data_IF_111322757910
#
_entry.id   IF_111322757910
#
_cell.length_a   1.000
_cell.length_b   1.000
_cell.length_c   1.000
_cell.angle_alpha   90.00
_cell.angle_beta   90.00
_cell.angle_gamma   90.00
#
_symmetry.space_group_name_H-M   'P 1'
#
loop_
_entity.id
_entity.type
_entity.pdbx_description
1 polymer ?
#
# COMPACT_ATOMS: atom_id res chain seq x y z
N UNK A 1 -6.00 -43.45 53.89
CA UNK A 1 -6.54 -44.39 53.02
C UNK A 1 -7.37 -43.01 52.13
N UNK A 2 -6.96 -43.11 51.27
CA UNK A 2 -7.22 -41.85 49.59
C UNK A 2 -8.25 -42.82 49.20
N UNK A 3 -9.16 -42.17 49.25
CA UNK A 3 -10.48 -42.93 48.26
C UNK A 3 -10.01 -42.42 47.10
N UNK A 4 -10.03 -43.75 45.97
CA UNK A 4 -9.72 -43.58 44.52
C UNK A 4 -11.17 -42.53 43.92
N UNK A 5 -10.99 -41.94 42.41
CA UNK A 5 -12.24 -41.32 42.13
C UNK A 5 -12.74 -42.42 41.76
N UNK A 6 -14.30 -42.39 41.94
CA UNK A 6 -15.56 -43.44 41.34
C UNK A 6 -15.53 -43.20 39.56
N UNK A 7 -15.87 -44.62 38.70
CA UNK A 7 -15.89 -44.84 37.52
C UNK A 7 -16.48 -43.57 37.02
N UNK A 8 -18.01 -42.77 37.78
CA UNK A 8 -18.53 -42.12 37.08
C UNK A 8 -17.92 -40.47 37.05
N UNK A 9 -16.71 -40.21 37.89
CA UNK A 9 -15.87 -38.88 37.96
C UNK A 9 -15.33 -38.89 36.68
N UNK A 10 -14.30 -40.00 36.28
CA UNK A 10 -13.13 -40.36 34.93
C UNK A 10 -14.10 -39.91 33.74
N UNK A 11 -15.33 -40.57 34.15
CA UNK A 11 -16.40 -40.75 32.76
C UNK A 11 -17.06 -38.66 32.21
N UNK A 12 -17.25 -38.57 33.54
CA UNK A 12 -17.57 -36.86 33.35
C UNK A 12 -16.65 -36.06 32.88
N UNK A 13 -15.55 -35.71 33.52
CA UNK A 13 -14.19 -35.39 33.30
C UNK A 13 -13.77 -35.65 31.73
N UNK A 14 -13.54 -36.80 31.47
CA UNK A 14 -13.27 -37.34 29.79
C UNK A 14 -14.58 -36.50 29.07
N UNK A 15 -15.56 -36.79 29.40
CA UNK A 15 -16.87 -35.92 28.22
C UNK A 15 -16.49 -34.61 28.40
N UNK A 16 -16.07 -34.04 29.37
CA UNK A 16 -15.70 -32.22 29.47
C UNK A 16 -14.57 -32.14 28.66
N UNK A 17 -13.47 -33.03 28.72
CA UNK A 17 -12.66 -32.30 28.31
C UNK A 17 -12.60 -32.53 26.42
N UNK A 18 -13.41 -33.73 25.90
CA UNK A 18 -13.87 -33.45 24.93
C UNK A 18 -14.82 -33.02 24.05
N UNK A 19 -15.35 -32.60 24.64
CA UNK A 19 -16.52 -31.28 24.41
C UNK A 19 -15.89 -29.93 24.29
N UNK A 20 -14.34 -29.18 25.15
CA UNK A 20 -13.95 -28.48 25.13
C UNK A 20 -13.20 -28.18 23.87
N UNK A 21 -11.90 -29.52 23.06
CA UNK A 21 -11.39 -29.65 22.79
C UNK A 21 -12.42 -29.05 20.84
N UNK A 22 -13.67 -29.83 20.95
CA UNK A 22 -14.31 -29.90 19.85
C UNK A 22 -14.96 -28.57 19.89
N UNK A 23 -15.19 -27.98 20.84
CA UNK A 23 -15.38 -26.69 20.82
C UNK A 23 -14.10 -25.44 20.47
N UNK A 24 -12.85 -25.83 20.49
CA UNK A 24 -11.40 -25.37 19.99
C UNK A 24 -11.28 -25.68 18.88
N UNK A 25 -11.40 -26.57 18.17
CA UNK A 25 -11.24 -26.83 17.05
C UNK A 25 -12.48 -26.45 15.79
N UNK A 26 -14.07 -25.86 16.28
CA UNK A 26 -14.65 -25.43 15.57
C UNK A 26 -14.33 -24.47 15.89
N UNK A 27 -14.07 -23.55 16.55
CA UNK A 27 -13.79 -22.03 16.98
C UNK A 27 -12.59 -21.87 15.94
N UNK A 28 -12.07 -22.55 15.93
CA UNK A 28 -10.46 -21.91 15.13
C UNK A 28 -10.53 -22.29 13.48
N UNK A 29 -11.41 -23.42 13.05
CA UNK A 29 -12.03 -23.65 11.90
C UNK A 29 -12.73 -22.72 11.37
N UNK A 30 -13.61 -21.96 12.13
CA UNK A 30 -14.75 -20.80 11.82
C UNK A 30 -13.76 -19.61 11.30
N UNK A 31 -12.63 -19.36 12.33
CA UNK A 31 -12.00 -18.27 12.17
C UNK A 31 -10.96 -18.11 11.09
N UNK A 32 -10.70 -19.17 10.82
CA UNK A 32 -8.86 -19.69 10.02
C UNK A 32 -9.98 -19.12 8.33
N UNK A 33 -11.11 -20.05 8.36
CA UNK A 33 -12.19 -20.83 6.86
C UNK A 33 -12.91 -19.01 6.55
N UNK A 34 -13.02 -17.89 7.59
CA UNK A 34 -14.17 -16.41 7.33
C UNK A 34 -13.30 -16.09 6.46
N UNK A 35 -11.99 -15.95 6.24
CA UNK A 35 -11.54 -15.22 5.34
C UNK A 35 -11.72 -15.57 3.98
N UNK A 36 -12.02 -16.68 3.77
CA UNK A 36 -12.14 -17.63 2.00
C UNK A 36 -13.74 -17.32 1.40
N UNK A 37 -14.22 -16.97 2.77
CA UNK A 37 -15.88 -16.62 1.90
C UNK A 37 -16.41 -15.41 2.68
N UNK A 38 -15.82 -14.46 3.15
CA UNK A 38 -16.14 -13.06 3.80
C UNK A 38 -15.18 -12.26 3.29
N UNK A 39 -15.64 -10.82 3.39
CA UNK A 39 -15.16 -9.75 3.51
C UNK A 39 -14.27 -9.26 4.35
N UNK A 40 -13.04 -8.77 4.66
CA UNK A 40 -12.04 -9.15 5.53
C UNK A 40 -12.85 -8.30 6.75
N UNK A 41 -13.65 -7.22 6.51
CA UNK A 41 -13.95 -6.54 7.59
C UNK A 41 -14.83 -7.66 8.49
N UNK A 42 -15.65 -8.33 7.45
CA UNK A 42 -16.46 -9.27 8.26
C UNK A 42 -15.64 -10.17 9.29
N UNK A 43 -14.55 -10.93 7.85
CA UNK A 43 -13.86 -12.17 9.27
C UNK A 43 -13.16 -11.79 10.44
N UNK A 44 -12.60 -10.51 10.27
CA UNK A 44 -12.22 -10.20 11.76
C UNK A 44 -12.98 -10.16 12.60
N UNK A 45 -14.05 -9.15 12.32
CA UNK A 45 -15.60 -9.59 13.39
C UNK A 45 -15.59 -11.17 13.87
N UNK A 46 -15.54 -12.18 13.20
CA UNK A 46 -15.95 -13.08 13.08
C UNK A 46 -15.04 -13.64 14.38
N UNK A 47 -13.46 -13.62 13.83
CA UNK A 47 -12.66 -13.43 14.80
C UNK A 47 -12.34 -12.93 16.02
N UNK A 48 -12.84 -11.75 16.07
CA UNK A 48 -12.77 -10.95 17.64
C UNK A 48 -14.08 -11.55 18.18
N UNK A 49 -15.19 -12.05 17.69
CA UNK A 49 -16.69 -13.06 18.58
C UNK A 49 -15.51 -14.14 19.02
N UNK A 50 -15.17 -14.84 18.18
CA UNK A 50 -14.64 -16.03 18.63
C UNK A 50 -14.00 -16.02 19.75
N UNK A 51 -12.82 -15.00 19.52
CA UNK A 51 -11.72 -15.28 21.10
C UNK A 51 -12.61 -14.56 22.05
N UNK A 52 -13.49 -13.75 22.00
CA UNK A 52 -13.95 -13.35 23.17
C UNK A 52 -14.67 -14.50 23.60
N UNK A 53 -15.23 -15.62 22.83
CA UNK A 53 -16.23 -16.55 23.37
C UNK A 53 -15.09 -17.48 24.05
N UNK A 54 -13.93 -17.81 23.33
CA UNK A 54 -12.76 -18.79 23.55
C UNK A 54 -11.95 -18.21 24.97
N UNK A 55 -11.70 -17.04 25.26
CA UNK A 55 -10.98 -16.46 25.84
C UNK A 55 -10.91 -16.57 27.25
N UNK A 56 -12.44 -16.99 27.95
CA UNK A 56 -12.92 -17.06 29.68
C UNK A 56 -11.48 -17.92 30.14
N UNK A 57 -10.32 -19.26 29.02
CA UNK A 57 -10.07 -20.44 29.68
C UNK A 57 -8.32 -19.87 28.95
N UNK A 58 -7.16 -20.00 30.22
CA UNK A 58 -6.11 -19.55 29.71
C UNK A 58 -4.88 -20.91 28.75
N UNK A 59 -5.60 -21.96 29.30
CA UNK A 59 -5.48 -23.36 28.72
C UNK A 59 -6.19 -23.10 27.26
N UNK A 60 -7.64 -23.09 27.58
CA UNK A 60 -8.48 -23.26 26.01
C UNK A 60 -7.81 -22.03 25.24
N UNK A 61 -7.80 -20.71 25.26
CA UNK A 61 -7.17 -19.69 24.41
C UNK A 61 -6.14 -19.98 24.03
N UNK A 62 -5.33 -20.88 24.66
CA UNK A 62 -3.31 -21.05 23.93
C UNK A 62 -3.64 -22.31 23.13
N UNK A 63 -4.25 -23.74 23.43
CA UNK A 63 -4.76 -24.17 22.43
C UNK A 63 -5.62 -23.74 21.00
N UNK A 64 -6.62 -23.20 20.97
CA UNK A 64 -7.00 -22.00 20.03
C UNK A 64 -5.83 -21.49 19.33
N UNK A 65 -5.24 -20.80 19.80
CA UNK A 65 -4.43 -19.37 19.29
C UNK A 65 -3.15 -20.76 18.41
N UNK A 66 -3.01 -21.70 19.06
CA UNK A 66 -1.49 -22.20 18.13
C UNK A 66 -2.36 -23.18 16.77
N UNK A 67 -3.82 -23.90 17.20
CA UNK A 67 -4.80 -24.67 16.26
C UNK A 67 -4.86 -23.33 15.32
N UNK A 68 -4.98 -22.18 15.30
CA UNK A 68 -5.40 -21.21 14.15
C UNK A 68 -4.62 -20.61 13.74
N UNK A 69 -3.44 -20.12 14.43
CA UNK A 69 -2.44 -19.82 13.66
C UNK A 69 -1.90 -21.62 12.39
N UNK A 70 -1.94 -22.56 12.83
CA UNK A 70 -1.68 -23.57 11.85
C UNK A 70 -2.41 -23.64 10.87
N UNK A 71 -3.88 -23.11 11.28
CA UNK A 71 -5.02 -23.18 9.87
C UNK A 71 -4.56 -22.08 9.27
N UNK A 72 -4.68 -21.17 9.60
CA UNK A 72 -4.20 -19.93 9.01
C UNK A 72 -2.78 -19.93 7.92
N UNK A 73 -1.94 -20.49 8.52
CA UNK A 73 -0.82 -21.01 7.33
C UNK A 73 -1.63 -21.78 6.37
N UNK A 74 -2.33 -22.65 6.61
CA UNK A 74 -2.90 -23.51 5.60
C UNK A 74 -3.65 -23.10 4.41
N UNK A 75 -4.64 -22.12 5.06
CA UNK A 75 -5.75 -21.01 4.49
C UNK A 75 -5.20 -20.08 3.48
N UNK A 76 -3.53 -20.27 4.02
CA UNK A 76 -2.81 -18.76 3.29
C UNK A 76 -2.34 -19.63 2.06
N UNK A 77 -1.92 -20.79 2.17
CA UNK A 77 -1.20 -21.45 0.91
C UNK A 77 -2.13 -21.98 0.08
N UNK A 78 -3.62 -22.06 0.66
CA UNK A 78 -4.20 -22.68 -0.65
C UNK A 78 -5.21 -21.43 -1.62
N UNK A 79 -5.23 -20.04 -0.46
CA UNK A 79 -5.30 -19.00 -0.77
C UNK A 79 -4.51 -18.13 -2.23
N UNK A 80 -2.95 -18.60 -1.95
CA UNK A 80 -2.26 -18.34 -2.78
C UNK A 80 -2.04 -19.61 -4.24
N UNK A 81 -2.27 -20.73 -3.74
CA UNK A 81 -2.57 -21.60 -5.18
C UNK A 81 -3.82 -21.22 -6.11
N UNK A 82 -4.62 -21.07 -5.33
CA UNK A 82 -5.92 -20.56 -5.83
C UNK A 82 -6.19 -19.04 -6.35
N UNK A 83 -5.53 -18.28 -6.03
CA UNK A 83 -4.96 -17.18 -6.59
C UNK A 83 -5.56 -16.95 -7.96
N UNK A 84 -6.45 -15.76 -8.71
CA UNK A 84 -6.39 -15.59 -10.45
C UNK A 84 -4.77 -14.88 -10.51
N UNK A 85 -4.52 -15.41 -11.47
CA UNK A 85 -2.89 -15.01 -12.17
C UNK A 85 -3.42 -14.39 -14.04
N UNK A 86 -2.32 -13.43 -13.68
CA UNK A 86 -2.16 -12.94 -15.19
C UNK A 86 -1.16 -13.75 -15.89
N UNK A 87 -1.49 -13.60 -17.20
CA UNK A 87 -0.66 -14.44 -18.66
C UNK A 87 0.96 -13.64 -18.71
N UNK A 88 0.58 -12.71 -18.96
CA UNK A 88 1.83 -11.85 -19.09
C UNK A 88 2.77 -11.25 -17.74
N UNK A 89 3.96 -11.35 -17.21
CA UNK A 89 5.07 -10.69 -16.52
C UNK A 89 4.80 -9.22 -16.78
N UNK A 90 4.49 -8.81 -17.40
CA UNK A 90 4.38 -6.93 -17.83
C UNK A 90 3.02 -6.77 -18.99
N UNK A 91 2.75 -5.83 -18.23
CA UNK A 91 1.21 -5.01 -18.73
C UNK A 91 1.20 -3.67 -18.79
N UNK A 92 1.21 -3.34 -19.88
CA UNK A 92 1.68 -1.61 -20.65
C UNK A 92 0.49 -0.78 -19.92
N UNK A 93 0.65 0.21 -19.73
CA UNK A 93 -0.21 1.26 -19.03
C UNK A 93 -1.41 0.62 -17.58
N UNK A 94 -0.36 -0.45 -17.04
CA UNK A 94 -0.53 -1.20 -15.36
C UNK A 94 -0.60 0.20 -14.30
N UNK A 95 -0.18 0.92 -14.08
CA UNK A 95 0.30 2.12 -13.78
C UNK A 95 -0.48 3.36 -13.57
N UNK A 96 -1.65 3.22 -14.93
CA UNK A 96 -2.20 4.39 -14.74
C UNK A 96 -3.38 4.01 -13.90
N UNK A 97 -3.83 4.81 -13.07
CA UNK A 97 -5.52 4.69 -12.60
C UNK A 97 -6.46 5.40 -13.56
N UNK A 98 -7.59 4.91 -13.16
CA UNK A 98 -8.95 5.70 -13.65
C UNK A 98 -8.74 6.79 -14.14
N UNK A 99 -9.20 7.05 -14.83
CA UNK A 99 -9.21 8.89 -15.37
C UNK A 99 -10.47 9.62 -14.40
N UNK A 100 -9.84 10.99 -14.08
CA UNK A 100 -11.15 11.90 -13.20
C UNK A 100 -11.88 12.68 -13.74
N UNK A 101 -12.62 12.99 -14.41
CA UNK A 101 -13.42 13.28 -15.24
C UNK A 101 -12.83 14.93 -15.04
N UNK A 102 -12.84 15.39 -16.43
CA UNK A 102 -12.58 16.61 -15.96
C UNK A 102 -10.99 17.47 -15.73
N UNK A 103 -10.47 16.17 -15.51
CA UNK A 103 -8.84 16.59 -14.98
C UNK A 103 -7.87 16.23 -16.50
N UNK A 104 -6.49 17.24 -16.22
CA UNK A 104 -5.77 16.76 -17.39
C UNK A 104 -4.55 16.05 -17.17
N UNK A 105 -4.91 14.88 -17.75
CA UNK A 105 -3.77 13.64 -18.22
C UNK A 105 -2.72 14.38 -19.11
N UNK A 106 -1.33 14.24 -18.61
CA UNK A 106 -0.02 14.78 -19.05
C UNK A 106 1.15 13.29 -18.99
N UNK A 107 1.44 13.15 -19.99
CA UNK A 107 2.45 12.46 -20.62
C UNK A 107 3.82 13.00 -20.44
N UNK A 108 4.64 12.67 -19.80
CA UNK A 108 6.11 13.02 -19.81
C UNK A 108 7.03 11.56 -20.39
N UNK A 109 8.42 11.71 -20.04
CA UNK A 109 9.14 10.69 -20.95
C UNK A 109 9.05 9.51 -20.05
N UNK A 110 9.27 9.82 -18.53
CA UNK A 110 9.13 8.76 -17.98
C UNK A 110 8.23 8.53 -16.55
N UNK A 111 6.78 9.13 -16.83
CA UNK A 111 5.72 8.95 -16.05
C UNK A 111 4.83 9.80 -16.54
N UNK A 112 3.60 9.41 -15.72
CA UNK A 112 2.11 9.89 -16.47
C UNK A 112 1.64 11.02 -15.30
N UNK A 113 1.03 11.59 -15.42
CA UNK A 113 0.39 12.47 -14.16
C UNK A 113 -1.38 12.69 -14.53
N UNK A 114 -2.32 12.98 -13.35
CA UNK A 114 -3.26 13.91 -13.69
C UNK A 114 -3.15 15.12 -12.52
N UNK A 115 -3.54 16.38 -13.24
CA UNK A 115 -3.60 17.37 -13.14
C UNK A 115 -5.04 17.75 -12.21
N UNK A 116 -4.60 18.36 -11.27
CA UNK A 116 -6.06 19.13 -10.64
C UNK A 116 -5.17 20.54 -10.28
N UNK A 117 -5.97 20.93 -11.65
CA UNK A 117 -5.86 22.67 -11.34
C UNK A 117 -6.44 23.59 -10.37
N UNK A 118 -7.40 22.67 -9.47
CA UNK A 118 -8.39 23.55 -8.54
C UNK A 118 -7.34 23.16 -7.22
N UNK A 119 -6.69 22.33 -7.21
CA UNK A 119 -5.33 22.73 -6.16
C UNK A 119 -3.81 22.40 -6.49
N UNK A 120 -3.56 22.50 -8.14
CA UNK A 120 -2.28 23.34 -8.16
C UNK A 120 -1.69 21.82 -7.66
N UNK A 121 -1.89 20.93 -7.80
CA UNK A 121 -0.85 19.63 -7.53
C UNK A 121 -1.86 18.83 -8.69
N UNK A 122 -0.76 17.49 -8.73
CA UNK A 122 -1.03 16.31 -9.40
C UNK A 122 -2.19 15.29 -8.37
N UNK A 123 -3.24 14.63 -9.16
CA UNK A 123 -3.88 13.84 -8.27
C UNK A 123 -3.35 12.59 -7.96
N UNK A 124 -2.56 12.33 -8.83
CA UNK A 124 -1.40 11.13 -9.15
C UNK A 124 -0.76 11.64 -10.01
N UNK A 125 0.67 10.54 -9.48
CA UNK A 125 1.61 10.56 -10.84
C UNK A 125 1.98 8.95 -10.56
N UNK A 126 2.05 8.83 -12.40
CA UNK A 126 2.21 6.98 -12.31
C UNK A 126 3.11 6.97 -13.14
N UNK A 127 4.17 5.45 -12.97
CA UNK A 127 5.42 4.97 -13.67
C UNK A 127 5.56 3.65 -13.62
N UNK A 128 6.35 3.24 -13.89
CA UNK A 128 6.88 1.78 -14.66
C UNK A 128 8.41 2.08 -13.37
N UNK A 129 8.89 1.30 -12.93
CA UNK A 129 10.44 1.41 -12.29
C UNK A 129 11.21 0.46 -12.01
N UNK A 130 11.76 0.45 -13.21
CA UNK A 130 12.60 -1.38 -13.44
C UNK A 130 13.84 -1.20 -12.89
N UNK A 131 14.54 -2.42 -12.18
CA UNK A 131 15.48 -2.63 -11.67
C UNK A 131 16.93 -1.99 -12.83
N UNK A 132 16.75 -2.53 -14.35
CA UNK A 132 17.54 -1.82 -15.33
C UNK A 132 17.44 -0.40 -14.75
N UNK A 133 16.88 0.33 -15.32
CA UNK A 133 16.64 1.88 -15.01
C UNK A 133 17.69 2.05 -13.58
N UNK A 134 17.66 2.07 -12.92
CA UNK A 134 17.92 1.94 -11.51
C UNK A 134 19.24 1.70 -11.53
N UNK A 135 19.58 0.52 -12.60
CA UNK A 135 21.51 0.17 -12.43
C UNK A 135 21.81 1.01 -13.66
N UNK A 136 21.00 1.70 -14.36
CA UNK A 136 21.58 2.78 -15.28
C UNK A 136 21.50 4.59 -14.84
N UNK A 137 23.00 4.72 -14.31
CA UNK A 137 23.15 6.23 -13.20
C UNK A 137 24.10 6.97 -14.19
N UNK A 138 23.70 7.34 -15.43
CA UNK A 138 24.02 8.16 -16.69
C UNK A 138 24.19 9.81 -16.36
N UNK A 139 23.09 9.85 -15.96
CA UNK A 139 22.60 11.59 -15.83
C UNK A 139 22.76 11.87 -13.83
N UNK A 140 23.54 12.94 -13.70
CA UNK A 140 23.21 13.82 -12.51
C UNK A 140 22.19 14.56 -12.32
N UNK A 141 21.80 14.73 -11.01
CA UNK A 141 20.67 15.18 -10.83
C UNK A 141 20.53 16.74 -11.41
N UNK A 142 19.36 17.13 -11.98
CA UNK A 142 19.27 18.69 -12.78
C UNK A 142 19.36 19.74 -11.80
N UNK A 143 18.06 19.54 -10.63
CA UNK A 143 18.04 20.60 -10.11
C UNK A 143 17.26 21.61 -10.47
N UNK A 144 16.66 21.93 -12.06
CA UNK A 144 15.92 22.29 -13.16
C UNK A 144 14.39 22.71 -12.33
N UNK A 145 14.07 23.19 -11.33
CA UNK A 145 12.64 23.50 -11.05
C UNK A 145 11.99 24.40 -12.07
N UNK A 146 10.99 24.30 -12.31
CA UNK A 146 10.32 25.16 -13.70
C UNK A 146 8.82 24.82 -13.69
N UNK A 147 7.72 26.07 -13.92
CA UNK A 147 6.47 25.11 -14.34
C UNK A 147 6.21 24.53 -15.09
N UNK A 148 5.31 23.59 -15.32
CA UNK A 148 5.09 22.92 -16.46
C UNK A 148 3.99 23.82 -17.51
N UNK A 149 4.77 23.63 -18.64
CA UNK A 149 3.49 24.82 -19.79
C UNK A 149 3.13 23.67 -20.44
N UNK A 150 3.01 21.93 -20.15
CA UNK A 150 2.07 21.29 -20.96
C UNK A 150 0.60 21.63 -20.46
N UNK A 151 0.89 22.22 -19.23
CA UNK A 151 -0.69 22.42 -18.36
C UNK A 151 -1.05 23.99 -18.52
N UNK A 152 -2.30 23.98 -18.59
CA UNK A 152 -3.12 25.54 -18.76
C UNK A 152 -2.61 26.26 -17.59
N UNK A 153 -2.01 25.68 -15.94
CA UNK A 153 -2.06 26.25 -15.36
C UNK A 153 -1.53 25.69 -14.30
N UNK A 154 0.01 25.90 -14.27
CA UNK A 154 1.35 25.44 -13.30
C UNK A 154 1.04 25.95 -12.03
N UNK A 155 1.95 25.81 -10.75
CA UNK A 155 2.13 26.00 -9.69
C UNK A 155 3.58 26.97 -10.46
N UNK A 156 4.03 28.07 -9.02
CA UNK A 156 4.95 29.02 -9.50
C UNK A 156 6.64 28.76 -8.90
N UNK A 157 7.63 29.01 -9.19
CA UNK A 157 8.55 28.79 -8.03
C UNK A 157 8.40 29.44 -6.78
N UNK A 158 7.61 30.96 -7.10
CA UNK A 158 7.96 31.88 -6.11
C UNK A 158 6.69 31.39 -5.11
N UNK A 159 6.01 30.36 -5.21
CA UNK A 159 4.57 29.78 -4.33
C UNK A 159 5.70 29.08 -2.96
N UNK A 160 6.35 28.33 -4.17
CA UNK A 160 7.33 27.71 -2.32
C UNK A 160 8.24 28.19 -1.69
N UNK A 161 8.72 29.64 -2.69
CA UNK A 161 9.33 30.91 -1.67
C UNK A 161 9.21 31.06 -0.24
N UNK A 162 9.81 30.86 0.93
CA UNK A 162 9.60 31.22 2.11
C UNK A 162 8.34 30.81 2.56
N UNK A 163 7.72 29.71 2.10
CA UNK A 163 6.55 29.05 2.46
C UNK A 163 6.79 27.99 3.78
N UNK A 164 8.15 27.41 3.86
CA UNK A 164 8.53 26.61 5.38
C UNK A 164 8.31 25.23 4.38
N UNK A 165 7.69 25.02 3.47
CA UNK A 165 7.46 23.80 2.74
C UNK A 165 8.57 23.18 1.62
N UNK A 166 8.82 22.35 0.94
CA UNK A 166 10.00 21.79 0.16
C UNK A 166 9.25 21.42 -0.93
N UNK A 167 10.07 21.71 -2.01
CA UNK A 167 9.05 21.28 -3.18
C UNK A 167 9.13 19.15 -3.61
N UNK A 168 8.56 18.90 -2.39
CA UNK A 168 8.30 17.47 -2.70
C UNK A 168 7.96 16.48 -3.84
N UNK A 169 9.24 15.85 -4.55
CA UNK A 169 8.69 15.23 -5.66
C UNK A 169 7.66 13.70 -5.43
N UNK A 170 6.45 13.89 -6.41
CA UNK A 170 6.11 12.34 -6.51
C UNK A 170 6.65 11.39 -7.23
N UNK A 171 7.19 11.63 -8.59
CA UNK A 171 7.92 10.43 -9.13
C UNK A 171 9.07 11.39 -8.92
N UNK A 172 10.14 10.79 -7.80
CA UNK A 172 11.67 11.01 -7.76
C UNK A 172 12.91 10.93 -8.48
N UNK A 173 13.31 11.89 -8.57
CA UNK A 173 14.78 12.27 -9.39
C UNK A 173 15.53 11.19 -9.44
N UNK A 174 15.72 10.69 -8.24
CA UNK A 174 16.48 9.22 -8.04
C UNK A 174 16.49 7.72 -8.92
N UNK A 175 14.99 7.72 -9.70
CA UNK A 175 14.42 6.80 -10.31
C UNK A 175 14.43 7.33 -11.66
N UNK A 176 14.79 8.28 -11.97
CA UNK A 176 14.81 8.94 -13.64
C UNK A 176 16.51 8.95 -14.44
N UNK A 177 17.50 8.41 -13.72
CA UNK A 177 19.09 8.76 -14.05
C UNK A 177 19.04 8.63 -14.96
N UNK A 178 18.46 7.43 -15.91
CA UNK A 178 18.93 6.34 -17.12
C UNK A 178 18.36 7.39 -18.37
N UNK A 179 17.80 8.23 -18.19
CA UNK A 179 17.66 9.75 -19.09
C UNK A 179 17.84 10.84 -19.15
N UNK A 180 18.73 11.67 -19.17
CA UNK A 180 18.91 13.47 -19.31
C UNK A 180 16.75 14.35 -19.36
N UNK A 181 16.03 13.73 -20.28
CA UNK A 181 15.14 14.30 -20.72
C UNK A 181 13.71 13.93 -18.97
N UNK A 182 13.98 12.35 -18.82
CA UNK A 182 13.16 12.12 -17.80
C UNK A 182 13.50 12.57 -16.41
N UNK A 183 15.05 12.78 -16.21
CA UNK A 183 15.71 13.47 -14.96
C UNK A 183 14.92 15.34 -15.01
N UNK A 184 15.35 15.39 -16.15
CA UNK A 184 15.12 16.49 -16.42
C UNK A 184 13.32 16.80 -15.74
N UNK A 185 12.80 16.20 -16.64
CA UNK A 185 11.03 16.28 -16.02
C UNK A 185 10.52 16.21 -14.92
N UNK A 186 11.49 15.30 -14.37
CA UNK A 186 10.87 14.95 -12.72
C UNK A 186 10.87 16.32 -11.88
N UNK A 187 11.60 17.47 -12.44
CA UNK A 187 11.73 19.12 -11.42
C UNK A 187 10.50 19.76 -12.32
N UNK A 188 9.78 19.19 -13.31
CA UNK A 188 8.14 20.39 -13.13
C UNK A 188 7.21 20.04 -11.73
N UNK A 189 7.20 21.45 -12.21
CA UNK A 189 6.09 21.82 -10.78
C UNK A 189 4.63 20.85 -10.61
N UNK A 190 4.10 20.37 -11.55
CA UNK A 190 3.13 19.38 -11.94
C UNK A 190 4.03 17.79 -10.99
N UNK A 191 4.85 17.83 -10.99
CA UNK A 191 5.50 16.90 -9.85
C UNK A 191 5.28 16.88 -8.46
N UNK A 192 5.61 18.52 -7.87
CA UNK A 192 5.36 18.48 -6.65
C UNK A 192 4.41 18.93 -5.74
N UNK A 193 4.72 18.47 -4.91
CA UNK A 193 3.69 18.66 -3.47
C UNK A 193 4.43 19.95 -2.20
N UNK A 194 3.80 20.43 -1.98
CA UNK A 194 4.06 21.45 -0.74
C UNK A 194 4.55 19.99 0.18
N UNK A 195 5.84 19.57 0.54
CA UNK A 195 5.97 19.17 2.09
C UNK A 195 7.09 19.26 2.88
N UNK A 196 6.60 18.78 4.11
CA UNK A 196 7.42 19.44 5.25
C UNK A 196 9.19 19.29 4.91
N UNK A 197 10.17 19.46 5.48
CA UNK A 197 11.16 19.35 5.10
C UNK A 197 11.84 17.84 6.14
N UNK A 198 11.25 17.57 7.19
CA UNK A 198 11.09 16.55 7.42
C UNK A 198 10.42 15.26 7.36
N UNK A 199 9.43 15.70 6.55
CA UNK A 199 8.98 14.49 6.14
C UNK A 199 9.32 14.10 4.92
N UNK A 200 10.06 15.36 3.90
CA UNK A 200 10.47 14.50 2.60
C UNK A 200 11.55 13.98 3.30
N UNK A 201 12.67 14.74 3.01
CA UNK A 201 14.24 14.06 3.47
C UNK A 201 14.17 13.50 4.79
N UNK A 202 12.75 12.07 5.51
CA UNK A 202 12.55 11.68 6.57
C UNK A 202 11.51 10.32 5.84
N UNK A 203 10.37 10.28 6.52
CA UNK A 203 10.10 8.82 6.36
C UNK A 203 9.22 8.48 4.42
N UNK A 204 9.20 9.99 3.89
CA UNK A 204 8.90 10.18 2.21
C UNK A 204 10.44 9.62 1.60
N UNK A 205 11.38 9.63 1.98
CA UNK A 205 12.29 9.55 1.04
C UNK A 205 12.63 7.52 1.59
N UNK A 206 12.30 7.44 3.08
CA UNK A 206 12.04 5.88 3.00
C UNK A 206 11.54 5.30 2.41
N UNK A 207 9.77 5.85 2.27
CA UNK A 207 9.31 4.72 1.26
C UNK A 207 9.75 4.67 -0.14
N UNK A 208 10.09 6.08 -0.72
CA UNK A 208 11.25 6.01 -2.15
C UNK A 208 12.07 4.75 -2.14
N UNK A 209 12.95 5.10 -1.09
CA UNK A 209 14.16 3.83 -1.23
C UNK A 209 13.43 2.36 -1.04
N UNK A 210 12.35 2.20 -0.26
CA UNK A 210 11.64 1.26 0.19
C UNK A 210 10.83 0.62 -1.83
N UNK A 211 10.53 1.14 -2.41
CA UNK A 211 9.83 1.04 -3.67
C UNK A 211 11.21 0.91 -4.63
N UNK A 212 12.08 1.84 -4.46
CA UNK A 212 13.51 1.21 -5.35
C UNK A 212 14.09 -0.84 -5.18
N UNK A 213 14.38 -0.54 -3.72
CA UNK A 213 14.37 -2.38 -3.06
C UNK A 213 13.66 -2.92 -3.69
N UNK A 214 12.50 -2.96 -3.66
CA UNK A 214 11.14 -3.67 -4.26
C UNK A 214 11.71 -3.96 -5.84
N UNK A 215 11.96 -2.77 -6.54
CA UNK A 215 12.06 -2.82 -8.14
C UNK A 215 13.37 -3.81 -8.30
N UNK A 216 14.58 -3.59 -7.43
CA UNK A 216 15.74 -3.84 -7.24
C UNK A 216 15.44 -5.95 -7.19
N UNK A 217 14.53 -6.46 -6.20
CA UNK A 217 14.39 -7.89 -5.97
C UNK A 217 13.60 -8.29 -7.17
N UNK A 218 12.59 -7.37 -7.76
CA UNK A 218 11.51 -7.86 -8.57
C UNK A 218 11.13 -7.97 -10.02
N UNK A 219 12.51 -7.17 -10.13
CA UNK A 219 12.78 -6.51 -11.60
C UNK A 219 11.94 -5.11 -11.96
N UNK A 220 10.69 -5.35 -11.84
CA UNK A 220 9.87 -3.98 -12.06
C UNK A 220 8.77 -4.20 -10.77
N UNK A 221 8.41 -2.69 -10.52
CA UNK A 221 7.09 -1.89 -9.76
C UNK A 221 6.83 -1.51 -10.52
N UNK A 222 5.12 -1.51 -10.45
CA UNK A 222 4.11 -0.42 -10.61
C UNK A 222 4.05 0.54 -9.98
N UNK A 223 4.35 1.97 -9.76
CA UNK A 223 3.99 3.12 -8.92
C UNK A 223 3.08 3.83 -9.52
N UNK A 224 2.16 4.37 -8.11
CA UNK A 224 1.30 5.20 -8.23
C UNK A 224 1.31 5.80 -6.98
N UNK A 225 1.56 7.17 -7.36
CA UNK A 225 1.66 7.98 -5.63
C UNK A 225 1.09 9.43 -6.11
N UNK A 226 0.89 9.84 -4.95
CA UNK A 226 -0.24 11.28 -4.66
C UNK A 226 -0.05 11.96 -3.48
N UNK A 227 -1.01 13.35 -3.17
CA UNK A 227 -1.89 13.78 -2.11
C UNK A 227 -2.86 13.17 -1.91
N UNK A 228 -3.44 12.76 -0.71
CA UNK A 228 -5.24 12.64 -0.33
C UNK A 228 -5.47 13.96 -0.28
N UNK A 229 -6.65 13.75 -1.44
CA UNK A 229 -7.62 15.48 -1.76
C UNK A 229 -8.69 15.36 -1.67
N UNK A 230 -9.09 14.41 -0.63
CA UNK A 230 -10.86 14.32 -0.27
C UNK A 230 -10.82 14.84 0.97
N UNK A 231 -10.18 15.10 1.62
CA UNK A 231 -9.94 15.51 3.03
C UNK A 231 -10.17 17.19 3.52
N UNK A 232 -10.34 17.71 1.90
CA UNK A 232 -10.50 19.30 2.36
C UNK A 232 -11.52 20.21 3.24
N UNK A 233 -11.13 21.26 3.23
CA UNK A 233 -10.45 21.88 2.76
C UNK A 233 -8.80 21.94 3.16
N UNK A 234 -8.23 23.15 1.87
CA UNK A 234 -6.64 22.63 2.19
C UNK A 234 -6.12 23.95 2.61
N UNK A 235 -5.25 24.07 3.38
CA UNK A 235 -4.47 24.89 3.72
C UNK A 235 -3.69 25.07 1.88
N UNK A 236 -3.16 26.51 2.03
CA UNK A 236 -1.93 26.77 0.85
C UNK A 236 -0.83 27.41 1.08
N UNK A 237 -0.41 26.98 -0.06
CA UNK A 237 1.19 28.12 -0.17
C UNK A 237 1.35 29.31 -1.48
N UNK A 238 2.02 30.33 -1.12
CA UNK A 238 2.11 30.97 -2.30
C UNK A 238 0.46 32.04 -2.71
N UNK A 239 1.24 32.98 -3.16
CA UNK A 239 -0.37 33.38 -4.50
C UNK A 239 -0.85 33.11 -4.81
N UNK A 240 -0.96 31.92 -5.46
CA UNK A 240 -1.31 30.97 -6.58
C UNK A 240 -2.42 30.10 -5.93
N UNK A 241 -2.47 30.20 -4.45
CA UNK A 241 -3.07 29.09 -3.69
C UNK A 241 -3.00 27.39 -4.18
N UNK A 242 -1.15 27.30 -4.23
CA UNK A 242 -0.96 25.41 -4.37
C UNK A 242 -1.51 25.20 -2.62
N UNK A 243 -1.94 23.84 -2.59
CA UNK A 243 -2.57 23.05 -1.58
C UNK A 243 -1.44 22.31 -0.89
N UNK A 244 -1.49 22.33 0.49
CA UNK A 244 -1.11 21.54 1.63
C UNK A 244 -1.43 20.29 1.83
N UNK A 245 -1.83 19.26 0.89
CA UNK A 245 -2.46 17.88 1.00
C UNK A 245 -1.67 17.22 2.76
N UNK A 246 -2.38 16.71 3.70
CA UNK A 246 -1.99 16.75 4.70
C UNK A 246 -1.38 14.88 4.94
N UNK A 247 -1.76 14.49 3.99
CA UNK A 247 -0.63 13.18 3.49
C UNK A 247 -0.97 13.13 2.33
N UNK A 248 0.10 12.01 2.01
CA UNK A 248 0.55 11.38 0.49
C UNK A 248 0.52 9.85 0.51
N UNK A 249 0.29 10.18 -0.54
CA UNK A 249 -0.03 7.68 -0.74
C UNK A 249 0.88 7.56 -1.80
N UNK A 250 1.30 6.27 -1.72
CA UNK A 250 1.93 5.26 -2.74
C UNK A 250 1.15 3.95 -2.89
N UNK A 251 0.78 3.54 -4.13
CA UNK A 251 0.06 2.41 -4.30
C UNK A 251 1.45 1.94 -5.56
N UNK A 252 1.90 0.23 -5.10
CA UNK A 252 2.81 -0.55 -5.80
C UNK A 252 2.42 -1.73 -6.13
N UNK A 253 2.39 -2.21 -7.16
CA UNK A 253 2.11 -3.57 -7.61
C UNK A 253 3.49 -4.15 -8.51
N UNK A 254 3.54 -5.59 -8.10
CA UNK A 254 4.26 -6.30 -8.57
C UNK A 254 3.76 -7.42 -9.60
N UNK A 255 3.88 -8.09 -10.19
CA UNK A 255 3.66 -9.74 -10.91
C UNK A 255 5.10 -10.26 -11.36
N UNK A 256 5.16 -11.30 -10.53
CA UNK A 256 5.96 -12.44 -10.24
C UNK A 256 6.29 -12.98 -11.51
N UNK A 257 7.40 -14.14 -11.14
CA UNK A 257 7.28 -15.13 -12.60
C UNK A 257 6.42 -16.06 -12.80
N UNK A 258 5.69 -16.33 -12.20
CA UNK A 258 4.26 -17.16 -11.86
C UNK A 258 2.91 -16.99 -12.43
N UNK A 259 3.07 -15.47 -12.92
CA UNK A 259 2.15 -14.23 -12.68
C UNK A 259 0.82 -13.77 -11.53
N UNK A 260 1.70 -14.43 -10.51
CA UNK A 260 1.09 -13.88 -9.19
C UNK A 260 1.10 -12.44 -8.94
N UNK A 261 0.22 -11.77 -8.72
CA UNK A 261 -0.06 -10.70 -8.40
C UNK A 261 -0.11 -10.11 -7.25
N UNK A 262 1.21 -8.88 -6.92
CA UNK A 262 1.51 -8.48 -5.15
C UNK A 262 1.09 -7.15 -5.02
N UNK A 263 0.24 -6.39 -4.43
CA UNK A 263 0.24 -5.31 -4.03
C UNK A 263 0.37 -5.03 -2.44
N UNK A 264 1.02 -3.44 -2.58
CA UNK A 264 0.76 -2.79 -1.12
C UNK A 264 0.68 -1.45 -0.96
N UNK A 265 -0.06 -0.79 0.00
CA UNK A 265 -0.04 0.45 -0.37
C UNK A 265 0.38 1.54 0.82
N UNK A 266 0.59 2.68 1.21
CA UNK A 266 0.37 3.43 2.13
C UNK A 266 -0.05 4.70 1.92
N UNK A 267 -0.02 5.38 3.10
CA UNK A 267 -0.90 6.81 3.17
C UNK A 267 0.27 7.28 4.67
N UNK A 268 0.66 8.36 4.30
CA UNK A 268 2.01 8.84 5.72
C UNK A 268 1.45 9.95 5.25
N UNK A 269 0.64 10.48 7.21
CA UNK A 269 0.62 11.72 6.89
C UNK A 269 1.93 12.66 7.14
N UNK A 270 2.08 13.87 7.09
CA UNK A 270 3.05 15.06 6.75
C UNK A 270 3.94 15.18 8.20
N UNK A 271 3.02 15.22 9.39
CA UNK A 271 3.36 15.13 10.69
C UNK A 271 4.13 14.52 11.67
N UNK A 272 4.32 13.48 10.87
CA UNK A 272 5.01 12.04 11.90
C UNK A 272 6.28 12.01 11.64
N UNK A 273 6.95 11.50 13.13
CA UNK A 273 8.50 11.60 14.01
C UNK A 273 9.40 11.11 12.79
N UNK A 274 10.72 11.45 12.77
CA UNK A 274 11.50 11.13 11.33
C UNK A 274 11.84 9.27 11.67
N UNK A 275 11.78 9.02 12.56
CA UNK A 275 12.17 7.56 13.04
C UNK A 275 10.73 6.67 12.71
N UNK A 276 9.51 7.09 12.34
CA UNK A 276 8.85 6.01 12.10
C UNK A 276 8.82 5.08 11.27
N UNK A 277 8.34 3.76 11.81
CA UNK A 277 8.35 2.79 10.55
C UNK A 277 7.39 3.06 9.69
N UNK A 278 8.05 2.38 8.30
CA UNK A 278 6.82 2.34 7.25
C UNK A 278 5.76 1.52 7.20
N UNK A 279 5.87 -0.16 8.44
CA UNK A 279 4.75 -0.76 8.48
C UNK A 279 3.70 -0.55 9.01
N UNK A 280 4.03 1.24 9.86
CA UNK A 280 2.85 1.60 10.68
C UNK A 280 1.87 2.30 9.79
N UNK A 281 1.80 2.92 8.26
CA UNK A 281 1.29 3.41 7.20
C UNK A 281 0.91 1.92 6.23
N UNK A 282 1.53 1.11 6.20
CA UNK A 282 0.50 0.42 4.81
C UNK A 282 -0.57 -0.04 4.98
N UNK A 283 -1.37 -0.10 4.18
CA UNK A 283 -2.73 -0.58 4.19
C UNK A 283 -2.69 -1.44 2.66
N UNK A 284 -4.12 -1.97 2.61
CA UNK A 284 -4.55 -2.31 1.30
C UNK A 284 -4.54 -1.57 -0.03
N UNK A 285 -4.81 -1.98 -0.95
CA UNK A 285 -4.83 -0.91 -2.23
C UNK A 285 -6.54 -0.52 -2.07
N UNK A 286 -7.46 -1.34 -2.33
CA UNK A 286 -8.65 -1.48 -1.88
C UNK A 286 -8.86 -0.09 -0.56
N UNK A 287 -8.58 -0.35 0.62
CA UNK A 287 -7.97 0.82 1.46
C UNK A 287 -7.62 2.00 1.17
N UNK A 288 -7.15 2.03 0.66
CA UNK A 288 -6.03 3.59 -0.38
C UNK A 288 -7.14 3.69 -0.97
N UNK A 289 -8.17 2.72 -2.01
CA UNK A 289 -9.11 3.42 -3.04
C UNK A 289 -10.74 4.06 -2.30
N UNK A 290 -10.63 3.84 -1.29
CA UNK A 290 -11.47 4.34 -0.27
C UNK A 290 -11.41 5.56 0.33
N UNK A 291 -9.74 5.57 0.43
CA UNK A 291 -9.62 7.05 1.28
C UNK A 291 -9.23 8.17 0.37
N UNK A 292 -8.67 7.52 -1.59
CA UNK A 292 -8.50 8.71 -2.38
C UNK A 292 -9.39 9.15 -3.23
N UNK A 293 -10.75 8.36 -3.09
CA UNK A 293 -11.98 8.04 -4.45
C UNK A 293 -11.09 7.70 -5.44
N UNK A 294 -10.07 7.05 -5.76
CA UNK A 294 -8.99 6.40 -6.73
C UNK A 294 -9.27 5.03 -7.06
N UNK A 295 -9.55 4.68 -8.58
CA UNK A 295 -9.55 3.44 -8.98
C UNK A 295 -7.75 2.57 -9.57
N UNK A 296 -7.35 2.20 -8.73
CA UNK A 296 -5.86 1.50 -9.06
C UNK A 296 -5.98 0.48 -9.91
N UNK A 297 -4.79 0.13 -11.00
CA UNK A 297 -4.96 -0.74 -11.59
C UNK A 297 -5.59 -1.44 -12.42
N UNK A 298 -5.92 -0.81 -12.77
CA UNK A 298 -7.57 -1.41 -14.19
C UNK A 298 -7.12 -1.46 -14.82
N UNK A 299 -6.29 -1.50 -15.66
CA UNK A 299 -5.88 -2.88 -16.63
C UNK A 299 -5.50 -4.30 -16.01
N UNK A 300 -5.98 -4.39 -15.26
CA UNK A 300 -5.90 -6.21 -14.68
C UNK A 300 -7.35 -6.30 -14.98
N UNK A 301 -7.78 -7.84 -14.83
CA UNK A 301 -8.71 -8.50 -15.25
C UNK A 301 -9.57 -8.26 -13.64
N UNK A 302 -10.70 -7.92 -13.66
CA UNK A 302 -11.64 -7.44 -12.52
C UNK A 302 -11.39 -8.61 -11.63
N UNK A 303 -11.22 -10.01 -11.85
CA UNK A 303 -10.99 -10.76 -10.44
C UNK A 303 -9.51 -10.89 -9.96
N UNK A 304 -8.46 -10.60 -10.71
CA UNK A 304 -7.25 -10.20 -9.98
C UNK A 304 -7.17 -9.56 -9.42
N UNK A 305 -7.19 -8.30 -9.74
CA UNK A 305 -7.67 -6.40 -9.50
C UNK A 305 -8.33 -7.19 -8.06
N UNK A 306 -9.44 -7.42 -7.99
CA UNK A 306 -10.10 -7.50 -6.87
C UNK A 306 -9.26 -8.51 -5.45
N UNK A 307 -8.71 -9.65 -6.13
CA UNK A 307 -7.84 -10.45 -5.30
C UNK A 307 -6.76 -9.97 -4.26
N UNK A 308 -5.96 -9.50 -5.15
CA UNK A 308 -4.39 -8.46 -5.32
C UNK A 308 -4.71 -7.03 -4.22
N UNK A 309 -5.64 -6.41 -4.33
CA UNK A 309 -6.04 -5.55 -4.10
C UNK A 309 -6.58 -5.30 -2.69
N UNK A 310 -7.56 -6.40 -1.89
CA UNK A 310 -7.96 -6.68 -0.84
C UNK A 310 -7.29 -7.12 -0.12
N UNK A 311 -5.86 -7.47 -0.34
CA UNK A 311 -4.92 -8.23 0.89
C UNK A 311 -3.09 -7.59 0.33
N UNK A 312 -2.27 -7.44 1.34
CA UNK A 312 -0.79 -7.21 1.30
C UNK A 312 -0.38 -8.42 1.99
N UNK A 313 0.89 -8.79 1.51
CA UNK A 313 1.61 -9.56 2.06
C UNK A 313 2.77 -9.16 2.45
N UNK A 314 3.22 -8.58 3.64
CA UNK A 314 4.56 -7.83 3.71
C UNK A 314 5.80 -9.04 3.78
N UNK A 315 5.84 -9.89 3.80
CA UNK A 315 6.64 -11.41 3.63
C UNK A 315 6.99 -11.27 2.42
N UNK A 316 6.52 -10.94 0.94
CA UNK A 316 6.79 -10.45 -0.23
C UNK A 316 7.87 -9.49 -0.72
N UNK A 317 7.72 -8.31 0.02
CA UNK A 317 7.85 -6.89 0.03
C UNK A 317 9.30 -6.97 0.32
N UNK A 318 10.90 -6.61 0.33
CA UNK A 318 11.61 -6.13 0.57
C UNK A 318 11.24 -5.69 2.66
N UNK A 319 12.84 -5.98 3.67
CA UNK A 319 12.41 -5.46 4.62
C UNK A 319 12.39 -4.09 4.86
N UNK A 320 13.25 -3.66 4.30
CA UNK A 320 12.68 -1.81 4.11
C UNK A 320 11.07 -1.21 3.87
N UNK A 321 10.52 -2.14 4.14
CA UNK A 321 8.84 -1.55 4.21
C UNK A 321 8.44 -2.07 5.53
N UNK A 322 9.31 -3.17 6.74
CA UNK A 322 9.23 -3.54 7.64
C UNK A 322 9.81 -2.09 9.08
#
# INVERSE_FOLDING_TARGET
>A
MSKKPSKNTKRRTGKALVITIVVIVVAALIAALSPLFLPKQTADKVEGIVEKVVGMDSVVNKGYKKLLNFLKGFTKDLQAKNAPKVESARIEGLEIPAYIDGHEVVRHTGYTLSWNEQYLVADWVAYELTATELDTQEVSRSEDFRPDETVRRSSQLEDYKNSGYSRGHLAPAQDFKWSENAMSETFYLTNMVPQLQNYNGGIWLKAENATRDAARITGVVYVVTGPVLTDGPFETIGDNKVAIPKECYKALLVIDENGGVHTVAMSIPQNVGKKESLSKYLMTVDELEALTGLDFFIELEDDVENAAEATYDISYWPKSFQ
#
